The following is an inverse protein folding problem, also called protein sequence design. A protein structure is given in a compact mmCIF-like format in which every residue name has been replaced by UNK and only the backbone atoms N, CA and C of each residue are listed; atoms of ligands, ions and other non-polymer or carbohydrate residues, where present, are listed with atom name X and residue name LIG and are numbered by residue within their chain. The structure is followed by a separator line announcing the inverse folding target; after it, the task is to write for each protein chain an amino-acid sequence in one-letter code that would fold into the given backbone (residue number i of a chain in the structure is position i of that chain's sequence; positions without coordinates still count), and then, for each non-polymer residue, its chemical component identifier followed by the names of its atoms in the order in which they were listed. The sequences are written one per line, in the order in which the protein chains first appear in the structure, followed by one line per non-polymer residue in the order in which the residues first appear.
data_IF_597423349885
#
_entry.id   IF_597423349885
#
_cell.length_a   1.000
_cell.length_b   1.000
_cell.length_c   1.000
_cell.angle_alpha   90.00
_cell.angle_beta   90.00
_cell.angle_gamma   90.00
#
_symmetry.space_group_name_H-M   'P 1'
#
loop_
_entity.id
_entity.type
_entity.pdbx_description
1 polymer ?
#
# COMPACT_ATOMS: atom_id res chain seq x y z
N UNK A 1 -41.47 12.22 -32.08
CA UNK A 1 -41.63 12.04 -33.73
C UNK A 1 -39.76 11.03 -33.55
N UNK A 2 -39.17 10.37 -33.22
CA UNK A 2 -38.38 10.01 -33.08
C UNK A 2 -37.96 9.34 -34.81
N UNK A 3 -36.48 10.04 -35.24
CA UNK A 3 -36.07 9.92 -36.18
C UNK A 3 -35.39 8.96 -36.31
N UNK A 4 -35.81 7.87 -37.23
CA UNK A 4 -34.57 6.76 -37.63
C UNK A 4 -33.35 7.21 -37.65
N UNK A 5 -32.70 6.24 -36.70
CA UNK A 5 -31.19 6.42 -37.11
C UNK A 5 -30.57 5.89 -38.14
N UNK A 6 -30.19 6.37 -38.96
CA UNK A 6 -29.12 5.40 -39.85
C UNK A 6 -28.35 3.97 -39.59
N UNK A 7 -28.62 3.51 -40.17
CA UNK A 7 -27.70 2.02 -39.44
C UNK A 7 -26.08 2.09 -39.35
N UNK A 8 -25.65 2.65 -40.60
CA UNK A 8 -24.26 3.22 -40.58
C UNK A 8 -23.59 4.05 -39.59
N UNK A 9 -24.74 4.83 -39.08
CA UNK A 9 -24.50 5.59 -38.08
C UNK A 9 -24.38 5.34 -36.43
N UNK A 10 -24.65 3.43 -36.36
CA UNK A 10 -24.54 3.56 -34.98
C UNK A 10 -23.57 2.44 -35.33
N UNK A 11 -23.02 1.94 -36.22
CA UNK A 11 -22.01 1.07 -36.68
C UNK A 11 -20.45 2.18 -36.50
N UNK A 12 -20.59 3.05 -36.95
CA UNK A 12 -19.52 4.16 -36.91
C UNK A 12 -19.19 4.77 -35.29
N UNK A 13 -20.79 4.85 -34.71
CA UNK A 13 -20.73 5.07 -33.23
C UNK A 13 -20.12 4.27 -32.63
N UNK A 14 -20.09 2.74 -32.31
CA UNK A 14 -19.67 1.67 -31.80
C UNK A 14 -17.99 2.01 -32.40
N UNK A 15 -17.73 2.14 -33.12
CA UNK A 15 -16.48 2.00 -33.53
C UNK A 15 -15.46 2.82 -33.00
N UNK A 16 -16.17 4.18 -33.34
CA UNK A 16 -15.69 5.64 -32.62
C UNK A 16 -15.02 4.78 -30.91
N UNK A 17 -16.85 4.78 -29.92
CA UNK A 17 -16.36 4.42 -29.26
C UNK A 17 -15.52 3.40 -28.66
N UNK A 18 -14.92 1.88 -29.38
CA UNK A 18 -13.81 1.06 -28.88
C UNK A 18 -12.84 1.68 -28.91
N UNK A 19 -12.45 2.88 -30.60
CA UNK A 19 -11.18 3.76 -30.34
C UNK A 19 -10.95 4.46 -29.36
N UNK A 20 -12.08 4.97 -28.87
CA UNK A 20 -11.94 6.11 -27.81
C UNK A 20 -11.54 5.49 -26.22
N UNK A 21 -12.16 4.13 -26.16
CA UNK A 21 -11.83 3.14 -24.95
C UNK A 21 -10.62 2.71 -25.01
N UNK A 22 -10.12 2.29 -26.26
CA UNK A 22 -8.41 2.02 -26.53
C UNK A 22 -7.93 3.25 -26.18
N UNK A 23 -8.02 4.26 -26.30
CA UNK A 23 -7.51 5.20 -26.55
C UNK A 23 -6.78 6.14 -24.95
N UNK A 24 -8.73 5.55 -24.24
CA UNK A 24 -8.71 6.35 -22.55
C UNK A 24 -7.48 5.02 -21.85
N UNK A 25 -7.76 3.96 -22.11
CA UNK A 25 -7.16 2.79 -21.56
C UNK A 25 -5.79 3.05 -21.76
N UNK A 26 -5.16 3.19 -23.09
CA UNK A 26 -3.88 3.56 -22.98
C UNK A 26 -3.04 4.85 -22.39
N UNK A 27 -3.68 6.00 -22.17
CA UNK A 27 -3.58 7.11 -21.16
C UNK A 27 -3.34 6.72 -20.04
N UNK A 28 -4.71 6.10 -19.22
CA UNK A 28 -4.60 5.60 -18.13
C UNK A 28 -3.25 4.40 -18.10
N UNK A 29 -3.27 3.86 -18.96
CA UNK A 29 -1.76 2.76 -18.78
C UNK A 29 -0.45 3.36 -18.29
N UNK A 30 -0.10 4.57 -19.27
CA UNK A 30 0.92 5.39 -18.98
C UNK A 30 1.25 5.79 -17.99
N UNK A 31 0.23 6.75 -17.74
CA UNK A 31 0.02 7.17 -16.63
C UNK A 31 0.45 6.70 -15.10
N UNK A 32 -0.13 5.37 -15.45
CA UNK A 32 -0.02 4.38 -13.92
C UNK A 32 1.37 3.65 -14.29
N UNK A 33 2.34 3.41 -15.52
CA UNK A 33 3.55 2.94 -15.69
C UNK A 33 4.30 4.04 -16.26
N UNK A 34 4.50 4.99 -16.20
CA UNK A 34 5.61 6.38 -16.70
C UNK A 34 5.98 6.21 -17.89
N UNK A 35 6.01 5.51 -18.63
CA UNK A 35 6.74 5.38 -19.52
C UNK A 35 6.61 6.17 -21.26
N UNK A 36 5.75 6.94 -21.01
CA UNK A 36 5.25 7.93 -21.66
C UNK A 36 4.83 8.91 -20.87
N UNK A 37 5.45 10.38 -20.91
CA UNK A 37 4.76 11.70 -20.35
C UNK A 37 3.52 12.22 -21.13
N UNK A 38 2.39 11.58 -21.80
CA UNK A 38 1.67 12.71 -22.24
C UNK A 38 1.36 13.90 -21.17
N UNK A 39 1.83 14.51 -20.84
CA UNK A 39 1.72 15.75 -19.50
C UNK A 39 0.22 15.52 -18.80
N UNK A 40 -0.38 16.70 -19.00
CA UNK A 40 -1.63 16.59 -18.50
C UNK A 40 -3.32 15.60 -18.71
N UNK A 41 -2.60 15.45 -20.25
CA UNK A 41 -4.27 14.67 -20.68
C UNK A 41 -4.14 12.76 -19.98
N UNK A 42 -2.90 12.95 -20.10
CA UNK A 42 -2.55 11.24 -19.16
C UNK A 42 -3.16 11.76 -17.75
N UNK A 43 -2.47 12.42 -17.21
CA UNK A 43 -3.31 12.37 -15.57
C UNK A 43 -4.17 12.76 -15.90
N UNK A 44 -5.29 13.75 -16.64
CA UNK A 44 -6.53 13.48 -16.33
C UNK A 44 -7.47 12.59 -16.67
N UNK A 45 -7.01 11.38 -17.21
CA UNK A 45 -7.51 10.34 -17.75
C UNK A 45 -7.37 9.59 -17.00
N UNK A 46 -6.44 9.37 -16.15
CA UNK A 46 -6.43 8.41 -14.87
C UNK A 46 -7.25 9.11 -13.46
N UNK A 47 -7.32 9.97 -13.65
CA UNK A 47 -8.38 10.91 -12.88
C UNK A 47 -9.69 10.48 -13.30
N UNK A 48 -10.15 10.64 -13.84
CA UNK A 48 -11.60 10.21 -14.92
C UNK A 48 -11.88 8.43 -14.44
N UNK A 49 -10.51 7.83 -14.45
CA UNK A 49 -10.33 6.17 -14.50
C UNK A 49 -10.93 6.02 -12.53
N UNK A 50 -10.26 7.04 -12.02
CA UNK A 50 -10.25 6.46 -10.07
C UNK A 50 -11.92 7.10 -9.81
N UNK A 51 -12.27 7.90 -10.63
CA UNK A 51 -13.58 8.40 -9.72
C UNK A 51 -14.39 7.07 -9.13
N UNK A 52 -15.12 6.05 -9.69
CA UNK A 52 -15.61 4.87 -9.28
C UNK A 52 -14.67 4.46 -7.58
N UNK A 53 -13.47 4.52 -7.82
CA UNK A 53 -13.11 4.43 -6.56
C UNK A 53 -13.22 4.84 -5.50
N UNK A 54 -12.70 6.22 -5.55
CA UNK A 54 -12.79 7.55 -5.00
C UNK A 54 -14.44 7.89 -4.40
N UNK A 55 -15.26 7.85 -5.66
CA UNK A 55 -16.36 7.62 -4.86
C UNK A 55 -17.28 6.88 -3.64
N UNK A 56 -16.32 5.20 -4.28
CA UNK A 56 -16.98 4.23 -2.89
C UNK A 56 -15.99 4.35 -1.76
N UNK A 57 -14.90 4.95 -1.91
CA UNK A 57 -14.72 5.57 -0.56
C UNK A 57 -14.87 6.45 0.42
N UNK A 58 -15.58 7.37 -0.51
CA UNK A 58 -16.15 8.72 0.25
C UNK A 58 -17.86 8.37 0.74
N UNK A 59 -18.10 6.82 0.10
CA UNK A 59 -19.51 6.40 1.11
C UNK A 59 -19.12 5.44 1.47
N UNK A 60 -18.01 5.57 1.81
CA UNK A 60 -17.59 4.46 3.28
C UNK A 60 -17.85 2.82 3.09
N UNK A 61 -18.30 2.89 1.13
CA UNK A 61 -18.24 1.21 0.97
C UNK A 61 -17.15 0.67 0.63
N UNK A 62 -15.95 1.07 0.85
CA UNK A 62 -14.47 1.28 -0.07
C UNK A 62 -13.58 1.05 1.01
N UNK A 63 -13.38 -0.16 2.10
CA UNK A 63 -12.34 -0.49 2.67
C UNK A 63 -12.01 -1.88 1.62
N UNK A 64 -11.74 -1.50 0.53
CA UNK A 64 -11.00 -2.69 -0.35
C UNK A 64 -10.35 -3.75 -0.56
N UNK A 65 -9.37 -3.39 0.98
CA UNK A 65 -8.00 -3.65 1.03
C UNK A 65 -8.21 -5.60 1.76
N UNK A 66 -9.33 -5.08 2.81
CA UNK A 66 -9.64 -6.46 4.14
C UNK A 66 -10.66 -6.22 3.66
N UNK A 67 -11.87 -7.16 3.18
CA UNK A 67 -12.84 -7.92 4.07
C UNK A 67 -12.46 -8.81 4.47
N UNK A 68 -13.37 -8.90 6.01
CA UNK A 68 -13.49 -9.47 7.05
C UNK A 68 -14.29 -10.86 6.44
N UNK A 69 -13.22 -11.70 6.43
CA UNK A 69 -13.61 -13.43 5.99
C UNK A 69 -14.26 -13.80 7.56
N UNK A 70 -13.87 -13.47 8.47
CA UNK A 70 -14.69 -14.79 9.62
C UNK A 70 -15.10 -13.08 10.57
N UNK A 71 -16.22 -13.08 10.13
CA UNK A 71 -16.81 -11.61 11.12
C UNK A 71 -17.34 -12.44 12.59
N UNK A 72 -17.20 -13.72 12.97
CA UNK A 72 -17.80 -14.62 13.73
C UNK A 72 -16.34 -14.65 14.78
N UNK A 73 -15.14 -14.44 14.37
CA UNK A 73 -14.06 -15.72 15.01
C UNK A 73 -13.31 -13.85 15.44
N UNK A 74 -12.95 -14.02 16.73
CA UNK A 74 -12.42 -12.93 17.48
C UNK A 74 -11.20 -13.95 18.11
N UNK A 75 -9.67 -12.95 18.02
CA UNK A 75 -8.88 -13.32 18.93
C UNK A 75 -7.78 -14.51 18.33
N UNK A 76 -6.95 -14.80 19.28
CA UNK A 76 -6.18 -16.49 18.52
C UNK A 76 -7.22 -17.46 18.65
N UNK A 77 -7.54 -18.71 18.26
CA UNK A 77 -7.44 -19.73 18.70
C UNK A 77 -7.20 -20.82 18.49
N UNK A 78 -6.66 -21.56 19.48
CA UNK A 78 -5.64 -22.77 19.14
C UNK A 78 -5.10 -23.22 20.37
N UNK A 79 -4.23 -23.95 20.65
CA UNK A 79 -3.36 -24.27 21.48
C UNK A 79 -2.31 -23.93 22.01
N UNK A 80 -2.20 -23.29 22.89
CA UNK A 80 -0.91 -22.09 23.76
C UNK A 80 0.36 -23.26 23.68
N UNK A 81 1.46 -22.72 23.48
CA UNK A 81 2.79 -22.97 23.62
C UNK A 81 3.10 -23.27 25.00
N UNK A 82 3.98 -24.26 25.26
CA UNK A 82 4.65 -25.35 26.38
C UNK A 82 5.46 -24.11 26.94
N UNK A 83 6.40 -23.70 25.68
CA UNK A 83 7.83 -23.15 25.80
C UNK A 83 7.62 -21.74 25.26
N UNK A 84 8.10 -20.65 26.12
CA UNK A 84 8.04 -19.30 25.89
C UNK A 84 8.44 -18.84 24.67
N UNK A 85 7.74 -18.48 24.00
CA UNK A 85 7.75 -17.79 22.28
C UNK A 85 6.80 -16.65 22.03
N UNK A 86 7.27 -15.94 21.04
CA UNK A 86 6.39 -14.48 20.69
C UNK A 86 6.32 -14.70 19.50
N UNK A 87 5.38 -14.01 18.88
CA UNK A 87 4.97 -13.67 17.82
C UNK A 87 4.76 -12.39 17.05
N UNK A 88 5.88 -11.99 16.28
CA UNK A 88 5.45 -10.28 15.93
C UNK A 88 4.87 -10.48 14.58
N UNK A 89 3.14 -10.24 15.04
CA UNK A 89 2.37 -10.21 14.03
C UNK A 89 1.97 -8.79 12.93
N UNK A 90 2.27 -8.80 12.13
CA UNK A 90 1.21 -7.64 11.06
C UNK A 90 0.12 -8.08 10.79
N UNK A 91 -1.06 -7.15 10.80
CA UNK A 91 -2.08 -7.13 10.45
C UNK A 91 -2.86 -5.89 10.11
N UNK A 92 -3.77 -6.05 9.01
CA UNK A 92 -4.71 -4.80 8.99
C UNK A 92 -5.98 -5.14 10.54
N UNK A 93 -6.13 -3.70 11.31
CA UNK A 93 -7.05 -3.65 12.40
C UNK A 93 -8.29 -3.03 11.71
N UNK A 94 -9.55 -3.52 11.48
CA UNK A 94 -10.33 -3.42 11.09
C UNK A 94 -11.46 -2.95 11.42
N UNK A 95 -11.35 -2.02 12.84
CA UNK A 95 -11.64 -1.05 13.96
C UNK A 95 -10.73 0.18 13.69
N UNK A 96 -9.82 0.13 13.73
CA UNK A 96 -8.42 0.91 13.21
C UNK A 96 -8.75 1.76 11.91
N UNK A 97 -9.07 0.84 11.02
CA UNK A 97 -8.76 1.14 9.36
C UNK A 97 -7.74 0.98 9.19
N UNK A 98 -6.31 0.52 9.68
CA UNK A 98 -5.01 0.59 9.57
C UNK A 98 -4.39 -0.57 10.07
N UNK A 99 -2.90 -0.40 9.29
CA UNK A 99 -1.94 -1.58 9.30
C UNK A 99 -1.31 -1.60 10.73
N UNK A 100 -1.21 -2.47 11.50
CA UNK A 100 -0.36 -2.40 12.61
C UNK A 100 0.26 -4.09 12.73
N UNK A 101 1.16 -3.50 13.76
CA UNK A 101 2.29 -5.11 14.35
C UNK A 101 1.89 -5.12 15.55
N UNK A 102 1.48 -6.34 16.02
CA UNK A 102 1.33 -7.19 17.85
C UNK A 102 2.81 -7.74 17.76
N UNK A 103 3.25 -7.85 19.07
CA UNK A 103 4.11 -8.22 19.51
C UNK A 103 2.87 -9.58 20.41
N UNK A 104 2.98 -10.92 20.45
CA UNK A 104 1.91 -11.48 21.15
C UNK A 104 2.61 -12.62 21.90
N UNK A 105 2.30 -13.11 23.42
CA UNK A 105 2.77 -14.03 23.59
C UNK A 105 2.39 -15.53 23.47
N UNK A 106 2.67 -16.55 22.52
CA UNK A 106 2.35 -17.75 22.10
C UNK A 106 2.03 -18.77 23.64
N UNK A 107 2.62 -18.47 24.64
CA UNK A 107 1.98 -19.47 26.16
C UNK A 107 0.43 -19.00 26.51
N UNK A 108 -0.12 -17.70 25.97
CA UNK A 108 -1.44 -17.65 26.73
C UNK A 108 -1.94 -16.27 25.54
N UNK A 109 -1.32 -16.20 24.34
CA UNK A 109 -1.69 -15.59 23.65
C UNK A 109 -2.23 -13.85 23.62
N UNK A 110 -1.70 -13.79 25.11
CA UNK A 110 -1.87 -12.03 25.10
C UNK A 110 -1.22 -10.86 24.02
N UNK A 111 -1.45 -10.23 23.74
CA UNK A 111 -0.91 -8.90 23.47
C UNK A 111 -0.08 -8.44 24.46
N UNK A 112 1.12 -7.89 23.66
CA UNK A 112 1.97 -7.57 24.65
C UNK A 112 2.29 -6.00 24.34
N UNK A 113 2.54 -6.20 23.29
CA UNK A 113 2.63 -4.60 22.53
C UNK A 113 1.87 -4.73 20.92
N UNK A 114 1.58 -3.07 21.60
CA UNK A 114 1.23 -2.81 19.55
C UNK A 114 1.93 -1.32 18.81
N UNK A 115 1.94 -1.71 17.85
CA UNK A 115 2.99 -0.33 17.39
C UNK A 115 1.63 0.19 16.43
N UNK A 116 1.84 1.47 16.13
CA UNK A 116 0.51 1.80 15.04
C UNK A 116 1.46 3.57 14.67
N UNK A 117 2.26 2.94 13.46
CA UNK A 117 2.91 4.15 13.33
C UNK A 117 1.97 5.41 12.24
N UNK A 118 2.14 6.55 12.43
CA UNK A 118 1.04 7.62 11.64
C UNK A 118 1.84 7.25 9.99
N UNK A 119 1.64 6.55 9.37
CA UNK A 119 2.05 6.97 7.83
C UNK A 119 2.04 8.14 7.32
N UNK A 120 1.13 8.09 6.97
CA UNK A 120 0.64 9.82 6.08
C UNK A 120 1.26 10.83 7.05
N UNK A 121 2.00 10.87 8.25
CA UNK A 121 2.40 11.71 8.40
C UNK A 121 4.09 11.76 8.51
N UNK A 122 4.59 10.22 8.02
CA UNK A 122 5.88 10.06 7.57
C UNK A 122 6.15 9.93 5.76
N UNK A 123 5.16 10.12 5.36
CA UNK A 123 4.65 10.44 4.11
C UNK A 123 4.74 12.26 3.56
N UNK A 124 4.50 12.54 4.55
CA UNK A 124 4.60 14.00 4.50
C UNK A 124 6.30 14.84 4.65
N UNK A 125 7.16 13.85 4.46
CA UNK A 125 8.41 14.09 4.65
C UNK A 125 9.37 13.57 3.89
N UNK A 126 8.84 13.16 2.51
CA UNK A 126 9.18 12.07 1.37
C UNK A 126 8.66 13.39 0.51
N UNK A 127 9.94 13.86 -0.57
CA UNK A 127 9.69 14.56 -1.42
C UNK A 127 9.01 13.86 -2.33
N UNK A 128 7.63 14.33 -3.31
CA UNK A 128 6.81 13.55 -4.37
C UNK A 128 7.88 13.83 -5.75
N UNK A 129 8.64 13.19 -5.50
CA UNK A 129 9.37 13.26 -7.26
C UNK A 129 8.23 12.00 -8.24
N UNK A 130 9.43 11.36 -9.03
CA UNK A 130 9.31 10.78 -9.90
C UNK A 130 8.79 9.07 -9.27
N UNK A 131 9.35 8.19 -8.40
CA UNK A 131 9.31 7.31 -7.69
C UNK A 131 8.60 7.23 -6.64
N UNK A 132 8.37 8.47 -5.91
CA UNK A 132 7.12 8.67 -4.99
C UNK A 132 6.01 9.33 -5.43
N UNK A 133 6.18 9.85 -6.57
CA UNK A 133 4.49 10.41 -7.08
C UNK A 133 3.36 10.10 -6.35
N UNK A 134 3.40 8.73 -6.01
CA UNK A 134 1.92 8.22 -5.81
C UNK A 134 1.96 7.60 -4.37
N UNK A 135 2.95 7.75 -3.41
CA UNK A 135 3.44 7.62 -2.78
C UNK A 135 1.90 7.54 -1.32
N UNK A 136 1.40 8.95 -0.95
CA UNK A 136 0.63 9.32 -0.04
C UNK A 136 -1.03 8.66 -0.92
N UNK A 137 -0.99 8.33 -2.17
CA UNK A 137 -2.46 7.85 -2.41
C UNK A 137 -2.29 6.22 -2.41
N UNK A 138 -1.23 5.77 -2.66
CA UNK A 138 -0.92 4.54 -2.81
C UNK A 138 -0.90 3.56 -1.29
N UNK A 139 -0.01 4.32 -0.43
CA UNK A 139 0.60 3.88 1.05
C UNK A 139 0.32 5.05 1.71
N UNK A 140 -1.35 4.97 1.96
CA UNK A 140 -1.51 5.62 3.46
C UNK A 140 -2.04 4.66 4.79
N UNK A 141 -1.99 5.32 6.08
CA UNK A 141 -2.53 4.44 7.14
C UNK A 141 -3.42 4.06 6.63
N UNK A 142 -4.85 3.78 5.91
CA UNK A 142 -6.01 2.88 5.20
C UNK A 142 -5.17 1.82 4.62
N UNK A 143 -4.21 2.09 3.63
CA UNK A 143 -3.68 1.01 2.87
C UNK A 143 -2.45 0.07 3.29
N UNK A 144 -1.74 0.85 4.23
CA UNK A 144 -0.55 0.27 4.09
C UNK A 144 -0.87 -0.80 5.13
N UNK A 145 -0.21 -1.71 4.58
CA UNK A 145 0.23 -3.38 5.93
C UNK A 145 1.14 -3.17 6.05
N UNK A 146 2.23 -3.37 7.21
CA UNK A 146 3.30 -3.20 7.59
C UNK A 146 3.77 -5.13 7.28
N UNK A 147 4.24 -5.02 6.28
CA UNK A 147 4.59 -6.46 5.98
C UNK A 147 6.36 -6.45 6.08
N UNK A 148 6.63 -7.60 6.49
CA UNK A 148 8.08 -7.90 7.31
C UNK A 148 8.65 -6.83 8.40
N UNK A 149 7.90 -6.94 9.40
CA UNK A 149 8.13 -5.74 10.34
C UNK A 149 9.18 -6.53 11.23
N UNK A 150 10.42 -5.37 11.28
CA UNK A 150 11.88 -6.46 11.72
C UNK A 150 12.09 -5.43 13.25
N UNK A 151 11.77 -6.34 14.40
CA UNK A 151 11.88 -6.49 15.62
C UNK A 151 13.25 -5.64 16.03
N UNK A 152 13.73 -4.22 16.62
CA UNK A 152 15.25 -3.94 17.22
C UNK A 152 15.34 -4.21 18.85
N UNK A 153 16.62 -4.31 19.19
CA UNK A 153 16.77 -4.70 21.00
C UNK A 153 16.20 -3.37 21.39
N UNK A 154 15.78 -2.12 20.81
CA UNK A 154 15.16 -1.29 21.90
C UNK A 154 13.67 -0.77 21.31
N UNK A 155 13.32 -1.92 20.97
CA UNK A 155 11.84 -2.09 21.46
C UNK A 155 10.83 -1.50 19.95
N UNK A 156 11.90 -0.78 18.98
CA UNK A 156 11.18 -0.31 17.68
C UNK A 156 11.06 -1.64 16.28
N UNK A 157 10.84 -0.83 15.54
CA UNK A 157 10.48 -1.29 14.49
C UNK A 157 11.14 -0.93 12.95
N UNK A 158 11.74 -1.88 12.34
CA UNK A 158 12.19 -1.31 10.60
C UNK A 158 11.29 -1.87 9.83
N UNK A 159 10.73 -1.51 9.00
CA UNK A 159 9.84 -1.43 7.86
C UNK A 159 9.86 -0.75 6.82
N UNK A 160 9.61 -1.54 5.65
CA UNK A 160 9.42 -0.68 4.52
C UNK A 160 9.12 -1.96 3.28
N UNK A 161 7.62 -1.66 3.04
CA UNK A 161 6.76 -1.80 1.98
C UNK A 161 6.92 -1.46 0.43
N UNK A 162 7.25 -1.16 -0.30
CA UNK A 162 6.89 0.10 -1.75
C UNK A 162 7.38 1.27 -1.20
N UNK A 163 7.82 1.79 0.19
CA UNK A 163 7.53 2.90 1.17
C UNK A 163 9.13 3.26 0.83
N UNK A 164 9.43 4.47 1.55
CA UNK A 164 10.82 4.43 2.17
C UNK A 164 11.19 3.27 2.91
N UNK A 165 12.60 3.46 3.69
CA UNK A 165 13.20 2.82 4.74
C UNK A 165 12.34 3.26 6.07
N UNK A 166 11.94 2.72 6.78
CA UNK A 166 11.27 3.69 7.91
C UNK A 166 11.74 2.46 9.27
N UNK A 167 12.28 3.12 10.39
CA UNK A 167 12.56 2.86 11.94
C UNK A 167 11.82 3.58 12.88
N UNK A 168 10.54 3.36 13.68
CA UNK A 168 9.85 3.52 14.72
C UNK A 168 10.68 3.46 15.99
N UNK A 169 10.41 4.19 17.18
CA UNK A 169 10.89 3.38 18.63
C UNK A 169 9.36 2.49 18.68
N UNK A 170 9.68 2.35 20.27
CA UNK A 170 9.08 1.50 20.79
C UNK A 170 7.60 2.06 20.79
N UNK A 171 7.05 3.29 21.24
CA UNK A 171 6.02 4.20 21.25
C UNK A 171 5.25 4.82 19.41
N UNK A 172 5.84 3.92 18.73
CA UNK A 172 5.37 4.35 17.01
C UNK A 172 5.76 5.59 16.13
N UNK A 173 6.89 6.45 17.17
CA UNK A 173 7.38 7.36 16.30
C UNK A 173 8.28 7.63 15.63
N UNK A 174 8.38 8.40 14.81
CA UNK A 174 9.91 8.06 13.28
C UNK A 174 10.89 8.32 14.24
N UNK A 175 11.82 7.40 14.08
CA UNK A 175 13.33 7.63 14.43
C UNK A 175 14.65 7.72 13.41
N UNK A 176 13.80 7.25 12.29
CA UNK A 176 14.41 7.39 11.31
C UNK A 176 13.65 7.32 9.77
N UNK A 177 14.33 8.10 8.56
CA UNK A 177 13.41 7.44 7.28
C UNK A 177 14.52 7.55 6.19
N UNK A 178 14.34 6.63 5.12
CA UNK A 178 15.78 6.74 4.16
C UNK A 178 14.79 6.65 2.77
N UNK A 179 14.57 8.35 2.42
CA UNK A 179 13.67 8.76 1.34
C UNK A 179 14.42 8.45 -0.12
N UNK A 180 15.87 7.62 -0.03
CA UNK A 180 16.43 7.36 -1.45
C UNK A 180 15.83 6.41 -2.38
N UNK A 181 15.45 5.48 -1.77
CA UNK A 181 14.78 4.15 -2.45
C UNK A 181 13.24 3.81 -1.73
N UNK A 182 12.52 3.35 -2.92
CA UNK A 182 11.83 2.18 -2.05
C UNK A 182 12.39 0.78 -1.81
N UNK A 183 12.15 0.60 -0.60
CA UNK A 183 12.76 -1.03 0.18
C UNK A 183 11.62 -1.94 0.17
N UNK A 184 11.89 -3.30 0.06
CA UNK A 184 10.62 -3.98 0.11
C UNK A 184 11.14 -5.46 0.52
N UNK A 185 10.25 -6.45 0.92
CA UNK A 185 10.55 -7.64 1.40
C UNK A 185 11.41 -7.68 2.44
N UNK A 186 11.45 -8.71 3.22
CA UNK A 186 12.38 -9.13 4.38
C UNK A 186 13.72 -8.30 4.72
N UNK A 187 13.47 -8.09 5.76
CA UNK A 187 14.53 -7.27 6.33
C UNK A 187 15.61 -8.14 7.31
N UNK A 188 17.29 -8.28 7.27
CA UNK A 188 17.79 -9.40 7.98
C UNK A 188 19.01 -8.96 8.52
N UNK A 189 19.29 -9.27 9.49
CA UNK A 189 20.68 -8.75 10.10
C UNK A 189 21.58 -9.71 10.43
N UNK A 190 23.18 -9.40 9.88
CA UNK A 190 24.07 -10.30 10.25
C UNK A 190 24.42 -10.40 11.37
N UNK A 191 25.58 -11.46 11.63
CA UNK A 191 26.18 -11.44 12.94
C UNK A 191 26.32 -10.42 13.11
N UNK A 192 27.55 -9.07 12.40
CA UNK A 192 28.02 -7.90 13.01
C UNK A 192 26.82 -7.04 13.65
N UNK A 193 25.21 -7.29 13.12
CA UNK A 193 24.66 -6.27 13.76
C UNK A 193 24.13 -5.46 12.31
N UNK A 194 24.51 -5.10 11.24
CA UNK A 194 24.35 -4.98 10.02
C UNK A 194 22.85 -5.00 10.02
N UNK A 195 21.83 -4.19 9.20
CA UNK A 195 20.75 -4.41 8.85
C UNK A 195 20.71 -4.31 6.81
N UNK A 196 20.39 -5.84 6.03
CA UNK A 196 20.08 -5.72 4.97
C UNK A 196 18.88 -5.81 4.44
N UNK A 197 18.78 -4.98 3.23
CA UNK A 197 17.03 -4.11 2.49
C UNK A 197 17.51 -4.47 1.41
N UNK A 198 16.12 -4.89 0.63
CA UNK A 198 16.26 -5.60 -0.67
C UNK A 198 16.10 -3.51 -0.63
N UNK A 199 16.03 -3.04 -1.94
CA UNK A 199 15.52 -2.11 -2.46
C UNK A 199 15.36 -2.02 -4.47
N UNK A 200 14.39 -1.68 -4.91
CA UNK A 200 14.27 -1.38 -5.96
C UNK A 200 15.26 -0.03 -6.46
N UNK A 201 15.93 -0.26 -7.82
CA UNK A 201 17.09 0.24 -8.03
C UNK A 201 16.14 1.31 -9.37
N UNK A 202 16.61 2.60 -9.08
CA UNK A 202 15.77 3.84 -10.26
C UNK A 202 16.54 4.46 -10.90
N UNK A 203 16.65 4.58 -11.86
CA UNK A 203 16.26 3.80 -13.46
C UNK A 203 16.23 2.58 -13.02
N UNK A 204 15.78 1.52 -13.38
CA UNK A 204 16.05 -0.08 -13.32
C UNK A 204 16.67 0.21 -14.73
N UNK A 205 18.33 -0.33 -14.22
CA UNK A 205 19.07 0.19 -15.23
C UNK A 205 19.97 -1.44 -15.42
N UNK A 206 19.11 -2.43 -16.20
CA UNK A 206 19.99 -3.72 -16.30
C UNK A 206 20.84 -3.71 -17.25
N UNK A 207 22.05 -3.93 -17.27
CA UNK A 207 22.95 -3.75 -18.24
C UNK A 207 22.74 -4.21 -19.42
#
# INVERSE_FOLDING_TARGET
MFKKIEIWVLYLTILLSILFAIGFGVLVRQELVGYFKVGWISKTALTFAEIPFNLKRILGKGNLIVEDRFPSLDGFNGTYNSEESYLLLSRYDGDLKEGIVELIDLTNFEVLHTWNPDIDTFNDLVKQDYEFKYLKRDNNNSRQILLHPKMTADGGLFFGQYLPLIKIDHCSNLVFQNNHNKFHHSIETDIEGNIWFPSVMYPQSLP
#
